data_IF_766353334658
#
_entry.id   IF_766353334658
#
_cell.length_a   1.000
_cell.length_b   1.000
_cell.length_c   1.000
_cell.angle_alpha   90.00
_cell.angle_beta   90.00
_cell.angle_gamma   90.00
#
_symmetry.space_group_name_H-M   'P 1'
#
loop_
_entity.id
_entity.type
_entity.pdbx_description
1 polymer ?
#
# COMPACT_ATOMS: atom_id res chain seq x y z
N UNK A 1 24.30 -26.40 4.33
CA UNK A 1 23.76 -24.80 4.46
C UNK A 1 23.24 -24.92 6.32
N UNK A 2 23.59 -24.42 7.32
CA UNK A 2 23.17 -24.74 8.11
C UNK A 2 22.22 -23.77 8.35
N UNK A 3 21.00 -24.40 9.56
CA UNK A 3 19.71 -23.17 9.26
C UNK A 3 20.31 -22.24 10.55
N UNK A 4 20.92 -20.79 10.03
CA UNK A 4 21.27 -19.61 10.97
C UNK A 4 19.39 -19.76 11.74
N UNK A 5 18.83 -19.80 12.67
CA UNK A 5 17.92 -18.98 13.55
C UNK A 5 17.46 -17.90 12.75
N UNK A 6 16.43 -17.91 12.65
CA UNK A 6 15.73 -16.46 12.07
C UNK A 6 15.56 -16.16 13.61
N UNK A 7 16.61 -14.87 13.32
CA UNK A 7 16.61 -13.19 13.97
C UNK A 7 15.22 -12.75 14.87
N UNK A 8 14.92 -13.26 16.10
CA UNK A 8 13.73 -13.05 17.24
C UNK A 8 13.40 -11.67 17.24
N UNK A 9 12.44 -11.68 16.15
CA UNK A 9 11.76 -10.26 16.59
C UNK A 9 10.77 -10.01 17.78
N UNK A 10 11.20 -8.53 18.45
CA UNK A 10 10.47 -8.51 19.56
C UNK A 10 10.27 -6.64 19.36
N UNK A 11 9.34 -6.34 20.02
CA UNK A 11 9.12 -4.79 20.78
C UNK A 11 9.39 -4.28 22.14
N UNK A 12 10.29 -3.46 21.94
CA UNK A 12 10.15 -2.64 23.70
C UNK A 12 9.41 -1.68 23.40
N UNK A 13 7.88 -1.56 24.27
CA UNK A 13 6.91 -0.66 24.13
C UNK A 13 6.87 -0.04 25.59
N UNK A 14 7.46 1.20 25.62
CA UNK A 14 7.10 1.74 27.14
C UNK A 14 5.58 2.35 27.22
N UNK A 15 5.35 2.64 28.11
CA UNK A 15 4.31 3.16 28.67
C UNK A 15 4.07 5.06 28.79
N UNK A 16 5.51 5.34 28.73
CA UNK A 16 6.11 7.30 27.98
C UNK A 16 5.50 7.01 26.13
N UNK A 17 5.46 5.87 25.69
CA UNK A 17 5.16 5.86 24.19
C UNK A 17 6.23 6.04 23.78
N UNK A 18 7.47 6.09 24.05
CA UNK A 18 8.68 5.65 23.60
C UNK A 18 8.66 3.73 23.44
N UNK A 19 9.40 3.83 22.38
CA UNK A 19 9.32 1.77 21.51
C UNK A 19 10.42 1.91 20.58
N UNK A 20 11.28 0.28 20.97
CA UNK A 20 12.16 -0.03 19.73
C UNK A 20 12.19 -1.37 19.06
N UNK A 21 12.24 -1.32 17.99
CA UNK A 21 12.12 -2.62 17.64
C UNK A 21 13.40 -3.38 17.48
N UNK A 22 13.67 -4.98 17.77
CA UNK A 22 14.61 -5.70 17.92
C UNK A 22 14.72 -6.77 17.28
N UNK A 23 15.76 -6.96 16.70
CA UNK A 23 16.36 -8.14 16.16
C UNK A 23 16.95 -8.64 16.83
N UNK A 24 17.15 -9.94 17.58
CA UNK A 24 18.11 -10.82 18.21
C UNK A 24 18.52 -10.24 19.68
N UNK A 25 17.89 -8.91 20.40
CA UNK A 25 18.16 -8.41 20.91
C UNK A 25 19.14 -6.98 20.35
N UNK A 26 19.16 -6.91 19.71
CA UNK A 26 20.09 -5.58 18.65
C UNK A 26 18.52 -4.65 18.35
N UNK A 27 18.87 -3.77 18.76
CA UNK A 27 17.95 -2.56 18.24
C UNK A 27 18.58 -2.57 16.36
N UNK A 28 17.29 -2.76 15.71
CA UNK A 28 17.39 -2.25 14.55
C UNK A 28 16.49 -0.47 14.40
N UNK A 29 15.70 -0.73 14.91
CA UNK A 29 14.87 0.74 14.64
C UNK A 29 14.65 1.41 15.49
N UNK A 30 14.48 2.75 15.96
CA UNK A 30 14.26 3.85 17.39
C UNK A 30 13.33 4.22 16.43
N UNK A 31 12.29 4.24 17.80
CA UNK A 31 10.72 4.46 17.66
C UNK A 31 10.99 5.92 17.51
N UNK A 32 10.09 7.03 17.04
CA UNK A 32 9.64 8.09 16.75
C UNK A 32 8.50 8.94 17.63
N UNK A 33 8.50 10.18 17.80
CA UNK A 33 6.87 10.59 18.23
C UNK A 33 5.69 9.98 18.01
N UNK A 34 4.58 9.90 18.42
CA UNK A 34 3.57 9.86 17.80
C UNK A 34 2.60 10.63 17.78
N UNK A 35 2.47 11.12 16.38
CA UNK A 35 1.77 12.18 16.18
C UNK A 35 -0.17 11.91 15.34
N UNK A 36 -1.04 13.03 16.02
CA UNK A 36 -2.22 13.02 15.23
C UNK A 36 -2.65 14.42 14.97
N UNK A 37 -3.58 14.60 14.02
CA UNK A 37 -4.42 16.09 13.30
C UNK A 37 -5.67 15.74 14.08
N UNK A 38 -6.37 17.07 14.56
CA UNK A 38 -7.16 17.40 14.53
C UNK A 38 -7.31 18.71 14.81
N UNK A 39 -8.71 19.09 14.04
CA UNK A 39 -9.31 20.65 13.99
C UNK A 39 -8.19 21.56 13.52
N UNK A 40 -7.58 20.95 12.55
CA UNK A 40 -6.27 21.74 11.32
C UNK A 40 -4.86 21.95 12.57
N UNK A 41 -4.88 21.09 14.05
CA UNK A 41 -3.52 21.13 14.23
C UNK A 41 -3.13 20.02 14.38
N UNK A 42 -1.75 19.66 13.92
CA UNK A 42 -1.03 18.51 14.72
C UNK A 42 -0.65 18.78 15.93
N UNK A 43 -1.15 17.49 16.79
CA UNK A 43 -0.59 17.22 17.61
C UNK A 43 0.53 16.29 17.94
N UNK A 44 1.42 16.16 19.30
CA UNK A 44 2.22 15.00 19.01
C UNK A 44 2.53 14.89 20.47
N UNK A 45 3.70 13.16 20.82
CA UNK A 45 3.82 13.12 22.25
C UNK A 45 4.89 13.87 22.50
N UNK A 46 5.68 14.50 21.73
CA UNK A 46 6.92 15.28 22.38
C UNK A 46 5.98 16.77 22.84
N UNK A 47 5.01 16.97 22.68
CA UNK A 47 4.50 18.77 22.83
C UNK A 47 3.34 18.10 23.85
N UNK A 48 1.71 17.97 23.01
CA UNK A 48 0.70 18.42 23.24
C UNK A 48 -0.25 17.02 23.59
N UNK A 49 0.19 15.94 22.58
CA UNK A 49 -0.25 14.62 23.28
C UNK A 49 0.52 14.24 24.36
N UNK A 50 -0.23 13.64 25.66
CA UNK A 50 -0.21 13.13 26.89
C UNK A 50 -0.87 11.73 27.32
N UNK A 51 0.28 11.31 27.95
CA UNK A 51 -0.42 9.34 28.08
C UNK A 51 -1.84 9.71 29.00
N UNK A 52 -2.29 9.22 29.01
CA UNK A 52 -3.83 8.77 29.79
C UNK A 52 -4.17 7.37 30.19
N UNK A 53 -3.45 6.83 29.55
CA UNK A 53 -3.35 5.21 30.65
C UNK A 53 -2.58 3.99 29.46
N UNK A 54 -1.58 3.26 30.03
CA UNK A 54 -0.88 2.41 29.47
C UNK A 54 -1.58 0.83 29.97
N UNK A 55 -2.08 -0.44 29.46
CA UNK A 55 -1.86 -1.63 29.17
C UNK A 55 -1.30 -2.53 28.75
N UNK A 56 -0.49 -3.39 29.70
CA UNK A 56 0.10 -4.54 28.85
C UNK A 56 -0.92 -5.21 29.21
N UNK A 57 -0.92 -6.39 28.25
CA UNK A 57 -1.55 -7.71 28.45
C UNK A 57 -0.96 -9.21 27.62
N UNK A 58 -1.83 -10.01 27.77
CA UNK A 58 -1.54 -11.36 26.74
C UNK A 58 -2.63 -11.44 26.27
N UNK A 59 -2.93 -11.60 25.19
CA UNK A 59 -3.82 -12.51 24.29
C UNK A 59 -3.58 -13.46 23.63
N UNK A 60 -4.91 -14.30 22.48
CA UNK A 60 -4.21 -15.01 21.59
C UNK A 60 -5.47 -14.98 20.43
N UNK A 61 -4.62 -14.88 19.22
CA UNK A 61 -5.35 -14.77 17.73
C UNK A 61 -5.45 -15.99 17.16
N UNK A 62 -7.12 -15.84 16.35
CA UNK A 62 -7.56 -17.43 16.59
C UNK A 62 -6.38 -17.88 15.12
N UNK A 63 -5.70 -17.39 14.41
CA UNK A 63 -4.61 -17.76 13.20
C UNK A 63 -3.54 -17.56 13.66
N UNK A 64 -3.06 -16.69 14.50
CA UNK A 64 -1.82 -16.43 14.53
C UNK A 64 -1.16 -17.19 16.11
N UNK A 65 -1.61 -17.66 16.65
CA UNK A 65 -1.26 -18.13 18.36
C UNK A 65 -1.31 -17.03 19.18
N UNK A 66 -1.02 -16.95 20.34
CA UNK A 66 -0.39 -16.32 21.44
C UNK A 66 0.00 -14.49 20.83
N UNK A 67 -0.41 -13.82 22.10
CA UNK A 67 0.46 -12.66 21.67
C UNK A 67 0.51 -11.67 22.78
N UNK A 68 1.72 -11.22 22.96
CA UNK A 68 2.05 -9.79 24.04
C UNK A 68 1.70 -8.49 23.39
N UNK A 69 0.50 -8.09 23.94
CA UNK A 69 0.05 -6.07 23.47
C UNK A 69 0.37 -5.45 24.60
N UNK A 70 0.84 -4.00 24.16
CA UNK A 70 0.80 -3.13 25.27
C UNK A 70 0.03 -1.98 23.78
N UNK A 71 -0.64 -1.12 25.23
CA UNK A 71 -1.73 -0.17 24.91
C UNK A 71 -1.62 1.02 25.65
N UNK A 72 -1.18 1.89 24.55
CA UNK A 72 -1.25 3.57 25.03
C UNK A 72 -2.35 4.19 24.75
N UNK A 73 -2.81 4.61 25.57
CA UNK A 73 -3.83 6.26 24.93
C UNK A 73 -3.27 7.06 25.48
N UNK A 74 -3.31 7.87 24.02
CA UNK A 74 -3.22 9.43 24.50
C UNK A 74 -4.39 10.62 24.85
N UNK A 75 -4.33 11.65 25.31
CA UNK A 75 -5.40 12.31 25.23
C UNK A 75 -4.57 13.67 24.94
N UNK A 76 -5.37 14.82 24.70
CA UNK A 76 -4.80 16.18 25.08
C UNK A 76 -4.35 16.74 26.12
N UNK A 77 -2.99 17.36 26.08
CA UNK A 77 -3.22 18.57 27.21
C UNK A 77 -3.95 18.98 28.02
N UNK A 78 -5.05 19.21 29.06
CA UNK A 78 -5.82 20.05 29.50
C UNK A 78 -7.25 19.21 29.02
N UNK A 79 -7.72 18.06 28.20
CA UNK A 79 -8.75 17.86 28.34
C UNK A 79 -8.93 16.57 28.69
N UNK A 80 -9.90 16.02 28.69
CA UNK A 80 -10.65 14.80 29.95
C UNK A 80 -10.73 14.08 28.18
N UNK A 81 -10.49 12.49 28.34
CA UNK A 81 -10.63 11.70 27.11
C UNK A 81 -9.30 10.84 26.37
N UNK A 82 -9.95 9.92 25.95
CA UNK A 82 -8.59 9.43 24.91
C UNK A 82 -9.25 9.64 23.35
N UNK A 83 -8.02 10.48 22.67
CA UNK A 83 -7.89 10.61 21.89
C UNK A 83 -7.78 9.52 20.41
N UNK A 84 -6.32 9.00 20.89
CA UNK A 84 -5.82 7.56 20.08
C UNK A 84 -5.33 6.83 20.70
N UNK A 85 -5.30 5.70 20.52
CA UNK A 85 -4.62 4.56 21.23
C UNK A 85 -3.56 4.13 19.69
N UNK A 86 -2.15 3.88 20.62
CA UNK A 86 -1.38 3.21 19.84
C UNK A 86 -0.70 1.67 20.70
N UNK A 87 -0.70 0.91 19.39
CA UNK A 87 -0.70 -0.18 19.89
C UNK A 87 0.55 -1.11 19.40
N UNK A 88 1.15 -2.11 20.18
CA UNK A 88 2.12 -3.19 19.57
C UNK A 88 1.59 -4.59 20.13
N UNK A 89 1.57 -5.10 18.83
CA UNK A 89 1.28 -6.95 19.69
C UNK A 89 2.67 -7.44 19.13
N UNK A 90 3.07 -8.11 19.65
CA UNK A 90 4.20 -8.91 19.14
C UNK A 90 3.56 -10.89 19.76
N UNK A 91 4.12 -10.91 18.21
CA UNK A 91 3.31 -12.41 17.83
C UNK A 91 4.99 -13.06 17.89
N UNK A 92 5.35 -14.06 18.84
CA UNK A 92 6.65 -14.96 18.53
C UNK A 92 7.11 -15.80 18.34
N UNK A 93 5.37 -16.32 18.15
CA UNK A 93 5.43 -17.91 17.19
C UNK A 93 5.44 -17.40 15.64
N UNK A 94 5.03 -16.66 15.17
CA UNK A 94 5.11 -16.07 13.87
C UNK A 94 6.25 -15.30 13.42
N UNK A 95 7.09 -14.29 14.08
CA UNK A 95 8.00 -13.99 14.21
C UNK A 95 7.81 -12.25 13.43
N UNK A 96 6.60 -11.61 14.29
CA UNK A 96 6.21 -11.00 13.64
C UNK A 96 5.50 -9.65 14.97
N UNK A 97 5.19 -8.54 14.42
CA UNK A 97 4.77 -7.30 15.21
C UNK A 97 4.12 -6.44 14.48
N UNK A 98 2.49 -6.33 14.92
CA UNK A 98 1.43 -5.50 14.44
C UNK A 98 1.18 -4.13 15.40
N UNK A 99 1.66 -3.22 14.78
CA UNK A 99 1.48 -1.83 15.35
C UNK A 99 -0.15 -1.01 14.77
N UNK A 100 -1.00 -0.84 15.52
CA UNK A 100 -1.99 -0.16 15.15
C UNK A 100 -2.49 0.98 15.99
N UNK A 101 -2.95 2.00 15.13
CA UNK A 101 -3.18 2.75 15.69
C UNK A 101 -5.48 2.73 15.74
N UNK A 102 -5.60 3.07 16.95
CA UNK A 102 -7.27 2.87 16.66
C UNK A 102 -7.46 4.21 17.62
N UNK A 103 -8.50 4.75 16.70
CA UNK A 103 -9.64 6.22 17.06
C UNK A 103 -10.55 6.03 17.78
N UNK A 104 -10.55 5.93 19.27
CA UNK A 104 -11.86 5.78 20.12
C UNK A 104 -13.20 7.16 20.07
N UNK A 105 -12.67 8.36 19.61
CA UNK A 105 -13.50 9.42 18.93
C UNK A 105 -13.23 9.74 17.68
N UNK A 106 -14.58 9.86 16.88
CA UNK A 106 -14.25 10.79 15.15
C UNK A 106 -13.80 11.80 16.05
N UNK A 107 -12.73 11.98 14.68
CA UNK A 107 -11.60 13.35 14.51
C UNK A 107 -11.90 14.37 13.36
N UNK A 108 -12.09 15.46 13.44
CA UNK A 108 -12.53 16.50 12.03
C UNK A 108 -11.43 17.32 11.57
N UNK A 109 -11.42 17.66 10.51
CA UNK A 109 -10.54 18.64 10.14
C UNK A 109 -9.06 18.31 10.06
N UNK A 110 -9.11 17.26 9.74
CA UNK A 110 -7.89 15.91 9.90
C UNK A 110 -6.35 15.89 9.00
N UNK A 111 -7.29 16.64 7.61
CA UNK A 111 -5.61 16.99 6.39
C UNK A 111 -4.68 17.41 6.77
N UNK A 112 -4.18 16.81 5.98
CA UNK A 112 -2.36 17.73 6.01
C UNK A 112 -2.57 18.53 5.27
N UNK A 113 -1.13 19.77 5.15
CA UNK A 113 -0.79 20.72 4.21
C UNK A 113 -0.36 20.07 2.97
N UNK A 114 0.09 19.10 3.44
CA UNK A 114 1.39 18.62 2.42
C UNK A 114 1.28 18.14 0.78
N UNK A 115 -0.10 18.33 0.33
CA UNK A 115 -0.28 18.43 -0.93
C UNK A 115 0.99 18.97 -2.35
N UNK A 116 1.42 17.45 -2.86
CA UNK A 116 2.01 18.34 -3.42
C UNK A 116 1.81 17.76 -5.00
N UNK A 117 0.92 18.73 -5.78
CA UNK A 117 0.54 18.75 -7.30
C UNK A 117 1.74 18.62 -7.99
N UNK A 118 2.48 17.09 -8.35
CA UNK A 118 3.52 17.30 -9.35
C UNK A 118 2.94 16.36 -11.11
N UNK A 119 1.41 17.11 -11.71
CA UNK A 119 1.27 16.34 -12.98
C UNK A 119 2.02 15.82 -14.09
N UNK A 120 3.69 16.49 -13.99
CA UNK A 120 4.92 15.79 -14.69
C UNK A 120 5.51 14.55 -14.04
N UNK A 121 5.01 14.17 -12.55
CA UNK A 121 5.24 13.10 -12.38
C UNK A 121 4.37 12.21 -11.75
N UNK A 122 2.97 12.35 -11.96
CA UNK A 122 2.09 11.44 -11.68
C UNK A 122 1.00 11.45 -12.37
N UNK A 123 -0.02 10.88 -12.67
CA UNK A 123 -1.27 10.74 -13.14
C UNK A 123 -2.47 11.10 -12.44
N UNK A 124 -2.04 11.02 -11.11
CA UNK A 124 -2.89 11.01 -9.99
C UNK A 124 -3.26 12.72 -9.61
N UNK A 125 -2.18 13.52 -10.53
CA UNK A 125 -2.23 15.05 -10.54
C UNK A 125 -1.56 15.55 -8.89
N UNK A 126 -2.12 15.24 -8.04
CA UNK A 126 -1.68 15.18 -6.77
C UNK A 126 -1.32 14.54 -5.70
N UNK A 127 -0.31 14.25 -4.79
CA UNK A 127 0.23 13.67 -3.90
C UNK A 127 0.31 14.11 -2.58
N UNK A 128 -0.10 13.50 -1.53
CA UNK A 128 -0.17 13.95 -0.51
C UNK A 128 0.50 12.83 0.43
N UNK A 129 1.57 13.89 0.93
CA UNK A 129 2.78 13.28 1.43
C UNK A 129 2.79 12.96 3.26
N UNK A 130 1.90 13.68 3.60
CA UNK A 130 1.33 13.34 5.00
C UNK A 130 0.57 12.25 5.21
N UNK A 131 0.49 12.17 6.44
CA UNK A 131 -0.18 11.22 7.66
C UNK A 131 -0.65 11.75 8.20
N UNK A 132 -2.48 11.44 8.57
CA UNK A 132 -3.56 11.96 9.80
C UNK A 132 -2.51 11.91 11.22
N UNK A 133 -2.27 10.68 11.07
CA UNK A 133 -1.81 10.14 12.33
C UNK A 133 -0.23 9.58 11.78
N UNK A 134 0.77 10.05 12.83
CA UNK A 134 2.20 8.90 12.62
C UNK A 134 2.14 8.07 14.18
N UNK A 135 1.94 7.01 13.37
CA UNK A 135 2.33 5.66 14.40
C UNK A 135 2.34 4.21 13.65
N UNK A 136 3.57 3.21 13.43
CA UNK A 136 5.13 3.27 13.78
C UNK A 136 5.24 4.56 12.97
N UNK A 137 6.11 5.30 13.73
CA UNK A 137 7.22 6.11 13.37
C UNK A 137 8.88 5.86 13.43
N UNK A 138 10.04 5.74 12.75
CA UNK A 138 10.71 5.17 12.95
C UNK A 138 11.95 6.29 12.22
N UNK A 139 13.28 6.20 13.06
CA UNK A 139 14.02 7.12 12.84
C UNK A 139 14.97 6.92 12.24
N UNK A 140 15.40 7.49 10.85
CA UNK A 140 16.48 7.41 10.32
C UNK A 140 17.99 7.37 10.43
N UNK A 141 18.13 6.73 11.39
CA UNK A 141 19.64 7.05 12.49
C UNK A 141 20.51 6.02 11.88
N UNK A 142 20.21 5.24 11.53
CA UNK A 142 21.20 3.45 11.33
C UNK A 142 21.82 3.66 9.87
N UNK A 143 22.54 4.29 9.80
CA UNK A 143 22.82 4.02 7.83
C UNK A 143 23.72 2.55 7.59
N UNK A 144 23.88 1.76 7.87
CA UNK A 144 24.58 0.19 8.29
C UNK A 144 23.58 -0.30 7.86
N UNK A 145 21.84 0.30 7.71
CA UNK A 145 20.95 -1.00 7.51
C UNK A 145 20.71 -0.48 6.13
N UNK A 146 19.97 -0.92 4.84
CA UNK A 146 19.80 -0.79 3.84
C UNK A 146 18.39 -0.93 3.57
N UNK A 147 17.64 -0.21 2.83
CA UNK A 147 15.92 -0.03 2.26
C UNK A 147 15.69 -0.49 1.20
N UNK A 148 14.96 -1.18 0.70
CA UNK A 148 14.05 -1.53 -0.81
C UNK A 148 13.03 -1.08 0.05
N UNK A 149 12.01 -0.44 -1.13
CA UNK A 149 10.62 -0.21 -0.90
C UNK A 149 10.06 0.05 -2.52
N UNK A 150 8.61 -1.00 -2.74
CA UNK A 150 8.52 -0.65 -4.07
C UNK A 150 7.49 0.36 -4.11
N UNK A 151 7.84 1.44 -5.32
CA UNK A 151 7.70 2.55 -5.41
C UNK A 151 7.60 2.81 -6.59
N UNK A 152 5.26 3.86 -6.99
CA UNK A 152 5.09 4.32 -8.56
C UNK A 152 4.00 3.39 -8.49
N UNK A 153 3.87 3.25 -9.91
CA UNK A 153 2.57 2.37 -10.64
C UNK A 153 2.69 1.02 -11.26
N UNK A 154 3.85 0.25 -11.21
CA UNK A 154 3.87 -0.60 -11.95
C UNK A 154 5.45 -1.56 -11.42
N UNK A 155 5.27 -2.93 -11.08
CA UNK A 155 6.21 -3.10 -11.22
C UNK A 155 7.63 -3.12 -11.72
N UNK A 156 7.34 -3.27 -13.37
CA UNK A 156 8.51 -2.54 -13.81
C UNK A 156 8.89 -1.74 -14.82
N UNK A 157 8.62 -0.54 -13.81
CA UNK A 157 8.63 0.48 -13.87
C UNK A 157 10.40 1.13 -14.02
N UNK A 158 10.99 0.40 -13.23
CA UNK A 158 12.16 0.93 -13.26
C UNK A 158 13.26 0.96 -14.42
N UNK A 159 12.49 0.87 -15.77
CA UNK A 159 12.75 1.52 -16.96
C UNK A 159 12.23 3.17 -17.26
N UNK A 160 11.47 3.28 -16.49
CA UNK A 160 11.12 4.70 -16.43
C UNK A 160 12.23 6.06 -16.22
N UNK A 161 12.68 6.93 -17.06
CA UNK A 161 13.43 8.32 -16.38
C UNK A 161 12.81 8.32 -14.71
N UNK A 162 11.17 8.69 -14.88
CA UNK A 162 10.88 8.96 -13.47
C UNK A 162 11.29 7.79 -12.33
N UNK A 163 12.00 7.48 -12.50
CA UNK A 163 12.18 6.37 -11.43
C UNK A 163 11.46 5.90 -10.43
N UNK A 164 10.39 5.28 -11.17
CA UNK A 164 9.40 4.05 -10.76
C UNK A 164 10.11 2.97 -10.71
N UNK A 165 9.55 2.07 -9.73
CA UNK A 165 9.60 0.41 -9.20
C UNK A 165 10.35 0.19 -8.07
N UNK A 166 11.24 -0.65 -8.24
CA UNK A 166 12.30 -0.88 -6.56
C UNK A 166 12.92 0.44 -6.55
N UNK A 167 12.88 1.04 -5.03
CA UNK A 167 13.95 1.80 -4.91
C UNK A 167 14.40 1.58 -4.11
N UNK A 168 15.98 1.86 -3.56
CA UNK A 168 16.86 1.49 -2.78
C UNK A 168 17.72 2.40 -2.31
N UNK A 169 18.12 2.16 -0.67
CA UNK A 169 19.16 3.71 -0.08
C UNK A 169 19.46 2.86 1.10
N UNK A 170 19.94 3.40 2.16
CA UNK A 170 20.69 3.62 2.83
C UNK A 170 19.59 3.68 4.03
N UNK A 171 19.34 3.49 5.14
CA UNK A 171 18.57 4.07 6.56
C UNK A 171 19.49 5.10 7.51
N UNK A 172 19.12 6.23 6.40
CA UNK A 172 19.47 7.40 6.74
C UNK A 172 18.47 8.64 5.88
N UNK A 173 18.44 9.73 6.85
CA UNK A 173 17.67 11.37 6.94
C UNK A 173 18.49 11.51 5.49
N UNK A 174 19.71 11.82 4.95
CA UNK A 174 19.89 11.51 3.74
C UNK A 174 19.68 11.10 2.36
N UNK A 175 19.29 9.98 2.97
CA UNK A 175 18.74 9.10 1.77
C UNK A 175 17.25 8.26 2.45
N UNK A 176 16.31 9.18 2.46
CA UNK A 176 15.15 8.51 2.98
C UNK A 176 14.42 7.50 2.39
N UNK A 177 13.60 6.92 2.48
CA UNK A 177 12.58 5.91 1.63
C UNK A 177 11.38 6.80 0.96
N UNK A 178 11.17 6.88 -0.38
CA UNK A 178 9.77 7.00 -0.79
C UNK A 178 8.83 7.75 -0.13
N UNK A 179 7.95 8.48 -0.22
CA UNK A 179 6.64 8.84 0.52
C UNK A 179 5.85 9.10 -0.13
N UNK A 180 4.01 9.24 0.45
CA UNK A 180 3.03 9.45 -0.24
C UNK A 180 2.64 7.94 -0.33
N UNK A 181 1.19 8.32 -1.32
CA UNK A 181 0.37 7.55 -1.96
C UNK A 181 0.79 6.27 -2.87
N UNK A 182 2.13 6.51 -3.36
CA UNK A 182 2.73 5.50 -4.45
C UNK A 182 4.02 4.29 -3.44
N UNK A 183 3.75 4.92 -1.96
CA UNK A 183 4.73 4.67 -1.08
C UNK A 183 4.17 2.85 -1.04
N UNK A 184 4.68 1.87 -0.84
CA UNK A 184 4.38 0.24 -1.20
C UNK A 184 4.86 -0.16 0.01
N UNK A 185 4.68 -1.48 0.23
CA UNK A 185 5.41 -1.90 1.89
C UNK A 185 7.03 -2.01 1.67
N UNK A 186 8.00 -1.58 2.18
CA UNK A 186 9.54 -1.72 2.66
C UNK A 186 9.62 -2.66 4.06
N UNK A 187 10.82 -2.76 2.70
CA UNK A 187 12.13 -3.56 3.36
C UNK A 187 12.97 -2.73 3.97
N UNK A 188 13.65 -2.96 5.42
CA UNK A 188 14.79 -2.83 5.97
C UNK A 188 15.97 -4.11 6.28
N UNK A 189 17.15 -3.86 5.63
CA UNK A 189 17.58 -5.59 5.75
C UNK A 189 19.25 -4.89 5.82
N UNK A 190 20.06 -5.89 6.61
CA UNK A 190 21.56 -6.17 6.48
C UNK A 190 22.02 -6.97 5.70
N UNK A 191 23.16 -7.55 5.52
CA UNK A 191 23.99 -8.24 4.74
C UNK A 191 23.29 -10.18 4.83
N UNK A 192 22.13 -9.97 5.66
CA UNK A 192 22.05 -11.73 6.97
C UNK A 192 20.08 -11.48 6.75
N UNK A 193 19.74 -10.61 7.45
CA UNK A 193 18.17 -10.42 7.82
C UNK A 193 18.26 -8.94 7.46
N UNK A 194 16.26 -9.47 7.27
CA UNK A 194 15.35 -8.20 6.57
C UNK A 194 14.28 -8.41 7.19
N UNK A 195 14.00 -6.91 7.83
CA UNK A 195 12.20 -6.84 7.78
C UNK A 195 11.39 -6.07 7.06
N UNK A 196 10.09 -6.51 6.65
CA UNK A 196 9.18 -5.91 6.39
C UNK A 196 7.83 -5.49 6.47
N UNK A 197 7.59 -4.14 6.56
CA UNK A 197 6.71 -3.54 7.01
C UNK A 197 5.85 -3.05 6.09
N UNK A 198 4.70 -3.02 6.27
CA UNK A 198 3.43 -2.75 5.44
C UNK A 198 2.00 -2.80 5.82
N UNK A 199 0.82 -2.08 5.32
CA UNK A 199 -0.32 -2.00 5.84
C UNK A 199 -0.90 -3.77 6.20
N UNK A 200 -1.00 -3.70 7.03
CA UNK A 200 -1.93 -5.26 7.86
C UNK A 200 -3.39 -4.88 7.18
N UNK A 201 -3.91 -3.79 7.78
CA UNK A 201 -5.47 -3.54 7.57
C UNK A 201 -5.58 -2.00 6.88
N UNK A 202 -6.97 -1.52 6.01
CA UNK A 202 -7.08 -0.97 5.43
C UNK A 202 -5.87 -0.02 4.63
N UNK A 203 -5.52 -0.95 3.85
CA UNK A 203 -3.84 -0.70 2.77
C UNK A 203 -4.60 0.55 1.71
N UNK A 204 -5.18 0.62 1.64
CA UNK A 204 -5.77 1.63 0.50
C UNK A 204 -6.04 2.91 1.37
N UNK A 205 -5.97 3.03 2.29
CA UNK A 205 -6.16 4.50 3.47
C UNK A 205 -4.85 4.86 3.95
N UNK A 206 -3.93 4.23 3.74
CA UNK A 206 -2.48 4.36 4.24
C UNK A 206 -1.59 5.23 3.15
N UNK A 207 -0.60 5.72 4.46
CA UNK A 207 0.61 6.72 3.36
C UNK A 207 1.77 6.21 4.50
N UNK A 208 3.07 7.16 3.61
CA UNK A 208 4.09 7.04 4.76
C UNK A 208 4.71 8.60 4.42
N UNK A 209 4.43 9.31 5.45
CA UNK A 209 5.21 10.89 5.55
C UNK A 209 7.20 10.48 5.92
N UNK A 210 8.02 12.03 5.33
CA UNK A 210 8.95 12.11 6.51
C UNK A 210 9.16 13.26 7.26
N UNK A 211 8.95 13.29 8.42
CA UNK A 211 9.42 14.79 9.32
C UNK A 211 10.24 14.39 10.20
N UNK A 212 11.32 15.39 9.40
CA UNK A 212 12.96 15.61 10.14
C UNK A 212 13.31 14.10 9.57
N UNK A 213 13.89 13.46 10.87
CA UNK A 213 14.42 12.55 10.85
C UNK A 213 13.51 10.88 10.86
N UNK A 214 12.15 11.40 11.14
CA UNK A 214 11.07 10.34 11.17
C UNK A 214 10.47 10.11 10.31
N UNK A 215 10.45 8.85 9.59
CA UNK A 215 9.59 7.73 8.78
C UNK A 215 7.86 7.48 9.25
N UNK A 216 7.03 8.08 8.75
CA UNK A 216 5.97 7.40 9.84
C UNK A 216 4.91 6.87 8.82
N UNK A 217 4.34 5.53 9.51
CA UNK A 217 3.36 5.48 9.03
C UNK A 217 2.06 5.99 9.32
N UNK A 218 0.94 5.98 8.57
CA UNK A 218 -0.54 6.20 8.67
C UNK A 218 -1.50 6.11 8.22
N UNK A 219 -2.84 7.05 8.28
CA UNK A 219 -3.94 7.37 7.77
C UNK A 219 -3.38 8.66 6.60
N UNK A 220 -3.66 8.21 5.13
CA UNK A 220 -3.74 9.32 4.23
C UNK A 220 -3.58 10.83 4.49
N UNK A 221 -2.72 11.64 4.83
CA UNK A 221 -2.44 12.96 4.57
C UNK A 221 -4.28 13.89 4.32
N UNK A 222 -4.68 13.36 2.96
CA UNK A 222 -5.80 13.70 2.50
C UNK A 222 -6.95 13.87 3.16
N UNK A 223 -6.88 12.94 4.60
CA UNK A 223 -8.01 12.31 4.82
C UNK A 223 -8.39 13.47 5.69
N UNK A 224 -9.97 14.04 5.23
CA UNK A 224 -10.70 15.22 6.28
C UNK A 224 -11.37 14.85 7.07
N UNK A 225 -11.57 13.83 7.51
CA UNK A 225 -11.97 13.22 9.03
C UNK A 225 -11.95 11.37 8.92
N UNK A 226 -11.75 11.09 10.31
CA UNK A 226 -11.51 9.92 10.97
C UNK A 226 -13.01 9.36 11.80
N UNK A 227 -13.78 8.72 11.10
CA UNK A 227 -14.93 7.79 12.40
C UNK A 227 -14.32 7.60 13.90
N UNK A 228 -15.66 7.50 14.36
CA UNK A 228 -14.78 6.87 15.47
C UNK A 228 -14.63 5.33 15.38
N UNK A 229 -14.16 4.71 16.45
CA UNK A 229 -13.93 3.21 16.41
C UNK A 229 -12.89 2.69 14.99
N UNK A 230 -12.67 3.58 14.29
CA UNK A 230 -12.02 3.35 13.48
C UNK A 230 -10.40 3.12 13.53
N UNK A 231 -9.82 2.06 12.60
CA UNK A 231 -7.97 1.86 13.26
C UNK A 231 -7.50 1.29 11.95
N UNK A 232 -6.01 1.49 12.03
CA UNK A 232 -4.88 1.28 10.90
C UNK A 232 -3.98 0.29 11.25
N UNK A 233 -3.35 -0.60 10.59
CA UNK A 233 -2.08 -1.08 11.33
C UNK A 233 -1.31 -1.52 10.49
N UNK A 234 -0.07 -1.54 10.87
CA UNK A 234 0.91 -1.85 9.87
C UNK A 234 1.51 -3.51 10.95
N UNK A 235 1.69 -4.29 9.31
CA UNK A 235 2.64 -5.64 10.05
C UNK A 235 3.97 -5.19 9.97
N UNK A 236 4.74 -5.79 10.88
CA UNK A 236 6.39 -5.85 10.52
C UNK A 236 6.73 -7.46 10.92
N UNK A 237 7.40 -7.74 9.83
CA UNK A 237 7.45 -9.28 9.72
C UNK A 237 9.18 -9.03 9.46
N UNK A 238 9.91 -10.07 10.31
CA UNK A 238 11.55 -10.47 10.42
C UNK A 238 11.89 -11.69 10.12
N UNK A 239 12.54 -12.02 9.08
CA UNK A 239 13.05 -13.14 8.50
C UNK A 239 14.66 -12.85 8.23
N UNK A 240 15.45 -14.09 8.07
CA UNK A 240 16.73 -14.45 7.96
C UNK A 240 16.89 -13.93 5.89
N UNK A 241 17.35 -12.82 5.69
CA UNK A 241 16.96 -12.43 4.29
C UNK A 241 15.50 -12.20 3.61
N UNK A 242 15.72 -11.26 2.48
CA UNK A 242 14.58 -10.43 2.44
C UNK A 242 13.74 -11.24 1.59
N UNK A 243 13.82 -12.08 0.79
CA UNK A 243 12.87 -12.84 0.42
C UNK A 243 12.25 -13.63 1.39
N UNK A 244 12.73 -14.55 2.23
CA UNK A 244 12.25 -15.07 3.64
C UNK A 244 11.07 -13.95 4.05
N UNK A 245 11.62 -12.90 4.06
CA UNK A 245 10.88 -11.89 4.97
C UNK A 245 9.62 -11.20 4.42
N UNK A 246 9.80 -11.03 2.87
CA UNK A 246 8.74 -10.87 2.00
C UNK A 246 7.46 -12.34 1.81
N UNK A 247 8.00 -13.51 1.65
CA UNK A 247 7.13 -14.69 1.89
C UNK A 247 5.89 -14.69 3.14
N UNK A 248 7.00 -14.45 4.02
CA UNK A 248 6.41 -14.53 5.41
C UNK A 248 5.72 -13.87 5.63
N UNK A 249 5.80 -11.88 5.30
CA UNK A 249 4.95 -10.92 5.14
C UNK A 249 3.67 -10.81 4.33
N UNK A 250 3.56 -11.49 3.26
CA UNK A 250 2.55 -11.97 2.28
C UNK A 250 1.91 -13.17 2.93
N UNK A 251 2.66 -14.36 3.22
CA UNK A 251 1.88 -15.12 4.32
C UNK A 251 0.95 -14.92 4.98
N UNK A 252 1.47 -14.00 5.96
CA UNK A 252 0.79 -13.55 6.98
C UNK A 252 -0.88 -12.85 6.67
N UNK A 253 -0.42 -11.99 5.66
CA UNK A 253 -1.56 -11.11 5.10
C UNK A 253 -2.57 -11.77 4.59
N UNK A 254 -2.08 -13.07 3.97
CA UNK A 254 -3.01 -14.42 2.99
C UNK A 254 -3.85 -14.84 3.98
N UNK A 255 -3.22 -14.91 5.18
CA UNK A 255 -3.66 -15.91 6.39
C UNK A 255 -4.96 -15.07 7.07
N UNK A 256 -4.47 -13.58 7.36
CA UNK A 256 -5.17 -12.82 7.88
C UNK A 256 -6.77 -12.38 7.09
N UNK A 257 -6.54 -12.28 6.15
CA UNK A 257 -7.47 -11.89 5.12
C UNK A 257 -8.04 -13.09 4.55
N UNK A 258 -8.29 -14.34 4.96
CA UNK A 258 -8.65 -15.48 4.74
C UNK A 258 -8.41 -15.79 3.18
N UNK A 259 -6.96 -15.10 2.30
CA UNK A 259 -6.98 -15.45 0.80
C UNK A 259 -5.78 -16.64 0.50
N UNK A 260 -5.66 -17.27 -0.53
CA UNK A 260 -4.38 -18.14 -0.24
C UNK A 260 -3.21 -17.64 -1.36
N UNK A 261 -2.43 -17.86 -1.74
CA UNK A 261 -1.59 -17.57 -2.55
C UNK A 261 -1.61 -18.04 -4.03
N UNK A 262 -2.56 -18.39 -4.44
CA UNK A 262 -2.95 -18.56 -6.12
C UNK A 262 -4.55 -19.07 -5.76
N UNK A 263 -5.48 -18.09 -6.17
CA UNK A 263 -6.61 -18.48 -6.35
C UNK A 263 -6.44 -19.01 -8.12
N UNK A 264 -6.95 -20.63 -7.83
CA UNK A 264 -7.39 -21.17 -9.06
C UNK A 264 -8.22 -20.57 -9.83
N UNK A 265 -7.98 -19.21 -11.16
CA UNK A 265 -8.67 -18.73 -11.89
C UNK A 265 -8.77 -19.03 -12.86
N UNK A 266 -9.49 -18.93 -14.19
CA UNK A 266 -9.24 -19.26 -15.60
C UNK A 266 -8.35 -18.09 -15.90
N UNK A 267 -7.93 -16.84 -15.34
CA UNK A 267 -7.33 -15.95 -15.92
C UNK A 267 -5.85 -16.17 -16.14
N UNK A 268 -5.51 -17.03 -14.62
CA UNK A 268 -4.57 -17.40 -14.35
C UNK A 268 -3.71 -18.85 -14.37
N UNK A 269 -4.99 -19.32 -15.24
CA UNK A 269 -4.07 -21.29 -15.67
C UNK A 269 -4.18 -21.10 -17.37
N UNK A 270 -4.44 -19.89 -17.57
CA UNK A 270 -4.36 -20.08 -19.22
C UNK A 270 -4.27 -18.87 -19.96
N UNK A 271 -3.60 -18.88 -20.99
CA UNK A 271 -2.84 -18.08 -21.93
C UNK A 271 -3.85 -16.70 -21.87
N UNK A 272 -3.79 -15.34 -21.55
CA UNK A 272 -4.78 -14.41 -22.08
C UNK A 272 -4.15 -13.37 -22.99
N UNK A 273 -5.31 -12.68 -23.71
CA UNK A 273 -4.96 -11.80 -24.15
C UNK A 273 -4.99 -9.99 -23.71
N UNK A 274 -4.58 -9.19 -23.45
CA UNK A 274 -4.50 -7.71 -22.58
C UNK A 274 -4.40 -7.05 -23.63
N UNK A 275 -5.46 -6.20 -23.58
CA UNK A 275 -5.46 -4.67 -24.60
C UNK A 275 -4.90 -3.47 -24.02
N UNK A 276 -4.38 -3.73 -22.79
CA UNK A 276 -3.58 -2.28 -21.78
C UNK A 276 -2.37 -2.10 -22.85
N UNK A 277 -2.09 -1.20 -21.77
CA UNK A 277 -0.84 -0.64 -22.25
C UNK A 277 0.40 -1.31 -22.15
N UNK A 278 1.00 -1.82 -23.60
CA UNK A 278 2.45 -2.19 -24.04
C UNK A 278 1.55 -3.26 -25.02
N UNK A 279 0.14 -3.09 -25.23
CA UNK A 279 -0.50 -3.95 -26.57
C UNK A 279 -0.24 -3.23 -27.91
N UNK A 280 -0.21 -3.54 -29.36
CA UNK A 280 -0.71 -2.65 -30.53
C UNK A 280 -1.88 -2.07 -30.67
N UNK A 281 -2.49 -2.76 -29.97
CA UNK A 281 -4.26 -2.30 -30.33
C UNK A 281 -4.75 -1.61 -29.39
N UNK A 282 -3.59 -1.05 -28.01
CA UNK A 282 -4.07 -0.08 -26.95
C UNK A 282 -4.71 1.20 -27.58
N UNK A 283 -5.85 1.96 -27.48
CA UNK A 283 -6.46 2.85 -28.16
C UNK A 283 -6.51 2.98 -29.43
N UNK A 284 -5.80 2.00 -30.37
CA UNK A 284 -5.49 1.90 -31.41
C UNK A 284 -6.15 0.42 -32.13
N UNK A 285 -8.20 1.06 -32.57
CA UNK A 285 -8.35 -0.27 -33.74
C UNK A 285 -7.41 0.33 -34.85
N UNK A 286 -7.67 -1.12 -35.69
CA UNK A 286 -7.21 -0.90 -37.45
C UNK A 286 -8.35 0.16 -37.86
N UNK A 287 -7.49 0.88 -38.85
CA UNK A 287 -7.90 2.61 -39.43
C UNK A 287 -8.90 2.05 -39.93
N UNK A 288 -9.96 3.14 -39.56
CA UNK A 288 -11.31 2.67 -40.31
C UNK A 288 -11.84 1.93 -39.89
N UNK A 289 -11.65 1.70 -38.56
CA UNK A 289 -12.60 0.38 -38.30
C UNK A 289 -12.98 0.79 -36.96
N UNK A 290 -13.85 -0.32 -36.26
CA UNK A 290 -13.74 -0.62 -34.31
C UNK A 290 -13.24 -1.53 -33.91
N UNK A 291 -12.89 -1.53 -32.82
CA UNK A 291 -12.23 -2.47 -32.05
C UNK A 291 -13.04 -3.99 -31.67
N UNK A 292 -14.16 -4.14 -32.23
CA UNK A 292 -15.22 -5.05 -32.37
C UNK A 292 -14.47 -5.60 -33.81
N UNK A 293 -14.52 -5.39 -35.11
CA UNK A 293 -13.03 -6.05 -36.07
C UNK A 293 -12.06 -6.03 -36.08
N UNK A 294 -11.71 -5.25 -35.06
CA UNK A 294 -9.90 -5.27 -34.82
C UNK A 294 -9.67 -6.56 -33.88
N UNK A 295 -9.92 -6.45 -32.90
CA UNK A 295 -10.29 -8.05 -31.61
C UNK A 295 -10.50 -9.29 -32.59
N UNK A 296 -11.23 -9.07 -33.63
CA UNK A 296 -11.74 -10.59 -34.37
C UNK A 296 -10.66 -10.67 -35.43
N UNK A 297 -10.00 -10.01 -35.95
CA UNK A 297 -8.92 -10.20 -36.50
C UNK A 297 -7.77 -10.58 -36.24
N UNK A 298 -7.42 -9.90 -34.70
CA UNK A 298 -6.29 -10.34 -33.44
C UNK A 298 -6.37 -11.93 -33.22
N UNK A 299 -8.08 -12.38 -33.02
CA UNK A 299 -8.36 -13.85 -33.01
C UNK A 299 -7.81 -14.93 -34.03
N UNK A 300 -8.47 -14.09 -35.00
CA UNK A 300 -7.86 -14.76 -36.29
C UNK A 300 -6.71 -14.79 -36.77
N UNK A 301 -5.87 -13.86 -36.42
CA UNK A 301 -4.53 -13.94 -36.61
C UNK A 301 -3.77 -14.67 -35.70
N UNK A 302 -3.89 -15.44 -34.29
CA UNK A 302 -3.43 -16.14 -33.57
C UNK A 302 -4.17 -17.18 -33.67
N UNK A 303 -5.79 -17.57 -34.33
CA UNK A 303 -5.53 -18.74 -34.72
C UNK A 303 -5.72 -19.84 -33.48
N UNK A 304 -5.06 -21.08 -33.95
CA UNK A 304 -4.19 -22.08 -33.20
C UNK A 304 -3.53 -22.01 -32.70
N UNK A 305 -2.52 -21.38 -33.27
CA UNK A 305 -1.36 -21.52 -33.13
C UNK A 305 -0.53 -20.34 -31.66
N UNK A 306 -1.86 -19.72 -30.94
CA UNK A 306 -1.49 -19.21 -29.78
C UNK A 306 -3.11 -19.48 -28.78
N UNK A 307 -2.96 -20.35 -27.97
CA UNK A 307 -4.25 -20.77 -27.86
C UNK A 307 -4.61 -19.69 -26.77
N UNK A 308 -4.82 -18.34 -26.81
CA UNK A 308 -6.02 -16.98 -25.72
C UNK A 308 -6.94 -18.28 -25.70
N UNK A 309 -7.43 -17.71 -24.39
CA UNK A 309 -8.36 -18.34 -23.76
C UNK A 309 -9.73 -17.03 -23.17
N UNK A 310 -8.63 -16.02 -23.05
CA UNK A 310 -9.82 -15.55 -21.93
C UNK A 310 -8.76 -13.75 -23.02
N UNK A 311 -9.45 -12.38 -22.76
CA UNK A 311 -9.28 -11.04 -23.12
C UNK A 311 -9.59 -10.69 -21.69
N UNK A 312 -8.67 -9.66 -21.65
CA UNK A 312 -9.21 -8.54 -21.00
C UNK A 312 -9.28 -6.95 -21.85
N UNK A 313 -9.98 -6.26 -21.76
CA UNK A 313 -10.73 -4.98 -22.40
C UNK A 313 -10.32 -4.06 -21.41
N UNK A 314 -8.84 -3.35 -21.43
CA UNK A 314 -9.31 -2.06 -20.61
C UNK A 314 -9.61 -1.24 -21.58
N UNK A 315 -8.98 -0.05 -21.02
CA UNK A 315 -10.02 0.91 -20.42
C UNK A 315 -10.80 1.64 -21.55
N UNK A 316 -10.55 1.77 -22.97
CA UNK A 316 -11.36 2.40 -24.05
C UNK A 316 -12.65 2.09 -24.32
N UNK A 317 -13.36 1.28 -23.46
CA UNK A 317 -14.68 0.87 -24.24
C UNK A 317 -15.87 1.53 -23.46
N UNK A 318 -15.30 2.74 -22.20
CA UNK A 318 -16.07 3.26 -21.87
C UNK A 318 -15.88 4.53 -21.11
N UNK A 319 -16.81 5.37 -20.60
CA UNK A 319 -16.77 6.78 -20.74
C UNK A 319 -15.80 7.48 -19.58
N UNK A 320 -15.14 8.14 -20.00
CA UNK A 320 -14.10 8.94 -18.91
C UNK A 320 -14.38 10.47 -18.98
N UNK A 321 -14.03 11.02 -17.81
CA UNK A 321 -14.11 12.33 -17.36
C UNK A 321 -13.22 13.44 -18.13
N UNK A 322 -12.18 13.11 -18.78
CA UNK A 322 -11.48 14.09 -19.28
C UNK A 322 -11.16 13.55 -21.16
N UNK A 323 -12.01 14.23 -21.88
CA UNK A 323 -11.99 13.65 -23.06
C UNK A 323 -10.73 14.81 -24.46
N UNK A 324 -9.87 14.18 -24.04
CA UNK A 324 -9.28 14.26 -25.55
C UNK A 324 -9.00 13.11 -26.11
N UNK A 325 -9.78 13.65 -27.23
CA UNK A 325 -10.54 12.30 -28.07
C UNK A 325 -8.75 11.86 -28.49
N UNK A 326 -8.50 10.33 -28.30
CA UNK A 326 -7.28 9.75 -29.14
C UNK A 326 -7.50 9.76 -30.62
N UNK A 327 -7.12 9.38 -31.74
CA UNK A 327 -7.30 9.02 -33.07
C UNK A 327 -8.45 8.63 -33.06
N UNK A 328 -9.64 8.68 -33.97
CA UNK A 328 -10.95 8.41 -34.11
C UNK A 328 -11.74 8.04 -32.94
N UNK A 329 -11.52 9.50 -32.21
CA UNK A 329 -12.94 10.12 -31.14
C UNK A 329 -13.02 9.17 -29.76
N UNK A 330 -12.05 8.44 -29.32
CA UNK A 330 -11.66 7.06 -28.08
C UNK A 330 -11.33 8.56 -27.40
N UNK A 331 -11.81 8.74 -25.87
CA UNK A 331 -11.10 9.42 -24.97
C UNK A 331 -10.10 8.80 -24.51
N UNK A 332 -9.24 9.43 -24.39
CA UNK A 332 -7.83 9.22 -23.68
C UNK A 332 -7.43 9.79 -22.61
N UNK A 333 -7.21 8.72 -21.71
CA UNK A 333 -7.21 9.46 -20.12
C UNK A 333 -8.57 9.51 -19.56
N UNK A 334 -8.29 10.47 -17.92
CA UNK A 334 -9.72 10.37 -17.34
C UNK A 334 -10.16 9.48 -16.40
N UNK A 335 -10.44 9.64 -15.62
CA UNK A 335 -11.29 8.87 -14.58
C UNK A 335 -12.45 7.86 -14.82
N UNK A 336 -13.12 7.02 -14.66
CA UNK A 336 -14.11 6.32 -15.30
C UNK A 336 -15.33 7.03 -14.65
N UNK A 337 -16.21 7.46 -15.72
CA UNK A 337 -17.26 8.01 -15.51
C UNK A 337 -18.81 7.35 -15.41
N UNK A 338 -18.88 6.14 -16.08
CA UNK A 338 -19.88 5.16 -16.56
C UNK A 338 -19.24 3.97 -16.95
N UNK A 339 -19.24 2.93 -16.59
CA UNK A 339 -18.80 1.74 -17.17
C UNK A 339 -19.99 0.92 -17.90
N UNK A 340 -20.88 1.58 -18.67
CA UNK A 340 -21.25 0.77 -19.95
C UNK A 340 -20.16 1.13 -21.04
N UNK A 341 -20.60 0.39 -21.98
CA UNK A 341 -19.58 0.21 -23.14
C UNK A 341 -20.28 0.84 -24.01
N UNK A 342 -19.35 2.03 -24.88
CA UNK A 342 -19.85 3.04 -25.74
C UNK A 342 -20.02 2.38 -26.76
N UNK A 343 -21.25 3.19 -27.50
CA UNK A 343 -21.51 2.35 -28.79
C UNK A 343 -21.03 2.53 -29.84
N UNK A 344 -19.98 3.83 -30.00
CA UNK A 344 -18.91 3.96 -30.72
C UNK A 344 -17.80 2.98 -31.19
N UNK A 345 -17.68 2.41 -29.50
CA UNK A 345 -16.48 1.31 -29.69
C UNK A 345 -16.29 0.05 -30.22
N UNK A 346 -18.06 -0.51 -29.61
CA UNK A 346 -18.80 -1.70 -29.84
C UNK A 346 -20.27 -1.52 -30.15
N UNK A 347 -20.36 -1.77 -31.70
CA UNK A 347 -21.68 -1.49 -31.84
C UNK A 347 -22.76 -2.47 -31.03
N UNK A 348 -23.91 -1.98 -30.60
CA UNK A 348 -24.40 -2.51 -29.55
C UNK A 348 -24.42 -2.07 -28.17
N UNK A 349 -23.14 -1.70 -27.71
CA UNK A 349 -22.29 -1.25 -26.68
C UNK A 349 -22.63 -2.95 -25.71
N UNK A 350 -22.79 -2.98 -24.28
CA UNK A 350 -22.72 -3.91 -23.59
C UNK A 350 -23.17 -5.29 -24.19
N UNK A 351 -24.10 -5.47 -25.22
CA UNK A 351 -24.51 -6.48 -26.09
C UNK A 351 -23.41 -7.22 -27.32
N UNK A 352 -22.77 -5.66 -27.24
CA UNK A 352 -21.24 -6.13 -28.35
C UNK A 352 -20.19 -6.92 -28.10
N UNK A 353 -20.24 -6.38 -26.69
CA UNK A 353 -18.91 -6.85 -25.75
C UNK A 353 -19.69 -8.60 -25.54
N UNK A 354 -20.77 -8.41 -24.91
CA UNK A 354 -21.43 -9.73 -24.90
C UNK A 354 -21.21 -11.00 -25.93
N UNK A 355 -21.24 -10.49 -27.21
CA UNK A 355 -22.09 -11.01 -28.60
C UNK A 355 -20.34 -11.98 -28.89
N UNK A 356 -18.86 -11.12 -28.55
CA UNK A 356 -17.41 -11.34 -28.57
C UNK A 356 -17.67 -12.61 -27.80
N UNK A 357 -18.47 -12.91 -26.52
CA UNK A 357 -18.46 -14.32 -25.74
C UNK A 357 -18.40 -15.41 -25.95
N UNK A 358 -19.74 -15.11 -26.95
CA UNK A 358 -20.49 -16.35 -27.84
C UNK A 358 -20.03 -16.98 -28.93
N UNK A 359 -19.24 -16.10 -29.78
CA UNK A 359 -18.03 -17.05 -30.89
C UNK A 359 -17.06 -17.39 -30.75
N UNK A 360 -16.87 -17.53 -29.46
CA UNK A 360 -15.63 -18.15 -28.99
C UNK A 360 -15.94 -20.09 -28.57
#
# INVERSE_FOLDING_TARGET
>A
FAHVLAGHLSVHFGCDGAYELLIDGETWLHGGGTTVRRGGLELSSNSSLVVVSCVRSDGDDATFGPFEETVVSWGVQGENGVLLETIARTFPRRNAVAFEQRFPVALEQTSSEDRVCDYAQSWIGCDWRGVVAGFPTWQLDKPDLAWMMFYGEHLNDAHNPTGRGPRFGRWSADDPPPQGLLAGPLSVFDSTRALVLGALTNSMAGSVALNGMELQFGPMGGVESIPADWSYSILVQAESGINRAWEAWGNFLLERHGKTNKVSDFTNSHLGYQTNNGAYYYYKPMEGKDFRFTLDRVQQGLGEKVPVRWANLDSWRYFKSHGTTGGEGVPLGGGCENWTTMPSVFDGGDAGVAAMHRDT
#
